data_IF_643833741003
#
_entry.id   IF_643833741003
#
_cell.length_a   1.000
_cell.length_b   1.000
_cell.length_c   1.000
_cell.angle_alpha   90.00
_cell.angle_beta   90.00
_cell.angle_gamma   90.00
#
_symmetry.space_group_name_H-M   'P 1'
#
loop_
_entity.id
_entity.type
_entity.pdbx_description
1 polymer ?
#
# COMPACT_ATOMS: atom_id res chain seq x y z
N UNK A 1 5.20 12.42 5.96
CA UNK A 1 4.66 11.08 7.16
C UNK A 1 4.96 9.94 7.08
N UNK A 2 5.83 9.04 8.13
CA UNK A 2 6.15 7.85 7.63
C UNK A 2 4.57 6.41 7.85
N UNK A 3 5.12 5.71 7.44
CA UNK A 3 4.36 4.43 7.24
C UNK A 3 5.22 3.09 7.07
N UNK A 4 4.54 2.13 7.57
CA UNK A 4 4.76 0.42 7.18
C UNK A 4 3.84 0.53 6.02
N UNK A 5 4.46 0.19 5.01
CA UNK A 5 4.36 -0.62 3.38
C UNK A 5 4.58 -2.03 3.42
N UNK A 6 3.35 -3.27 3.32
CA UNK A 6 3.16 -4.37 3.21
C UNK A 6 2.34 -4.79 2.42
N UNK A 7 3.50 -5.08 0.89
CA UNK A 7 3.30 -5.92 -0.46
C UNK A 7 3.10 -7.59 -0.43
N UNK A 8 2.41 -8.04 -0.95
CA UNK A 8 2.35 -9.27 -1.10
C UNK A 8 2.42 -10.13 -2.05
N UNK A 9 3.05 -10.93 -2.04
CA UNK A 9 2.55 -11.90 -3.63
C UNK A 9 3.42 -11.49 -4.77
N UNK A 10 2.74 -11.32 -6.23
CA UNK A 10 2.69 -10.44 -7.37
C UNK A 10 3.02 -9.00 -6.74
N UNK A 11 2.41 -8.29 -5.96
CA UNK A 11 2.63 -6.94 -5.57
C UNK A 11 3.60 -6.41 -4.80
N UNK A 12 4.38 -7.48 -4.32
CA UNK A 12 5.97 -7.13 -3.82
C UNK A 12 7.05 -6.59 -4.76
N UNK A 13 6.53 -7.07 -6.44
CA UNK A 13 7.78 -6.34 -7.16
C UNK A 13 7.50 -4.62 -7.24
N UNK A 14 6.38 -4.13 -6.30
CA UNK A 14 6.45 -2.77 -6.57
C UNK A 14 7.24 -2.09 -5.36
N UNK A 15 7.45 -2.98 -4.95
CA UNK A 15 8.32 -2.54 -3.35
C UNK A 15 9.40 -2.42 -3.70
N UNK A 16 9.65 -1.18 -3.07
CA UNK A 16 11.44 -0.24 -3.07
C UNK A 16 11.73 -0.78 -2.24
N UNK A 17 13.17 -1.12 -3.47
CA UNK A 17 14.44 -2.42 -2.68
C UNK A 17 15.56 -1.22 -1.76
N UNK A 18 15.18 -0.35 -1.07
CA UNK A 18 15.95 0.21 -0.08
C UNK A 18 15.12 1.06 1.03
N UNK A 19 13.86 0.16 1.22
CA UNK A 19 13.32 0.82 2.36
C UNK A 19 13.62 -0.23 3.55
N UNK A 20 13.77 0.84 4.37
CA UNK A 20 13.97 0.37 5.96
C UNK A 20 13.25 0.31 6.77
N UNK A 21 13.16 -1.47 7.21
CA UNK A 21 11.85 -2.04 7.95
C UNK A 21 10.64 -1.46 7.31
N UNK A 22 10.74 -1.91 5.99
CA UNK A 22 8.90 -1.68 5.33
C UNK A 22 8.48 -0.04 5.20
N UNK A 23 9.80 1.02 5.78
CA UNK A 23 8.82 2.32 6.24
C UNK A 23 8.90 2.98 4.72
N UNK A 24 7.79 3.55 4.70
CA UNK A 24 7.96 4.28 3.24
C UNK A 24 7.37 6.04 3.52
N UNK A 25 8.25 6.77 3.44
CA UNK A 25 8.31 8.33 3.74
C UNK A 25 7.01 9.01 2.52
N UNK A 26 6.05 9.09 3.20
CA UNK A 26 4.86 9.75 1.72
C UNK A 26 4.46 11.38 2.58
N UNK A 27 3.79 12.26 1.94
CA UNK A 27 4.03 13.55 1.82
C UNK A 27 2.32 13.45 2.93
N UNK A 28 2.45 14.61 3.79
CA UNK A 28 1.23 15.14 5.20
C UNK A 28 -0.18 15.23 3.83
N UNK A 29 -0.94 14.16 4.55
CA UNK A 29 -2.46 14.27 3.96
C UNK A 29 -2.57 13.46 2.75
N UNK A 30 -2.31 12.36 2.51
CA UNK A 30 -1.73 11.01 1.22
C UNK A 30 -2.68 9.98 1.73
N UNK A 31 -3.64 10.08 0.38
CA UNK A 31 -4.48 9.06 0.38
C UNK A 31 -3.51 7.55 -0.27
N UNK A 32 -4.16 6.29 -0.26
CA UNK A 32 -3.90 5.07 -0.56
C UNK A 32 -3.56 5.14 -2.31
N UNK A 33 -4.20 5.69 -2.58
CA UNK A 33 -4.40 6.29 -4.08
C UNK A 33 -3.21 6.77 -4.41
N UNK A 34 -2.34 7.46 -3.86
CA UNK A 34 -1.32 8.75 -4.00
C UNK A 34 -0.16 7.58 -3.71
N UNK A 35 -0.47 6.64 -2.77
CA UNK A 35 0.71 5.92 -2.55
C UNK A 35 0.71 4.77 -3.97
N UNK A 36 0.08 4.49 -4.13
CA UNK A 36 -0.47 3.99 -5.41
C UNK A 36 0.28 4.06 -6.68
N UNK A 37 -0.05 5.29 -7.08
CA UNK A 37 0.37 6.07 -7.98
C UNK A 37 2.20 6.06 -7.80
N UNK A 38 2.52 6.52 -6.41
CA UNK A 38 3.71 6.82 -6.31
C UNK A 38 4.68 5.66 -6.52
N UNK A 39 3.90 4.21 -6.01
CA UNK A 39 5.35 2.72 -6.76
C UNK A 39 4.64 2.28 -7.60
N UNK A 40 4.07 3.11 -8.65
CA UNK A 40 3.58 2.30 -9.82
C UNK A 40 2.79 1.24 -10.25
N UNK A 41 1.85 1.49 -9.20
CA UNK A 41 1.14 0.19 -9.67
C UNK A 41 -0.06 0.20 -10.41
N UNK A 42 -0.26 -0.70 -11.33
CA UNK A 42 -1.40 -0.14 -12.34
C UNK A 42 -2.46 -0.33 -11.61
N UNK A 43 -3.35 0.79 -12.02
CA UNK A 43 -5.29 0.61 -11.24
C UNK A 43 -5.86 -0.61 -12.09
N UNK A 44 -5.42 -1.40 -12.83
CA UNK A 44 -6.05 -2.61 -13.41
C UNK A 44 -5.20 -3.59 -12.67
N UNK A 45 -4.61 -3.48 -11.87
CA UNK A 45 -4.15 -4.94 -11.36
C UNK A 45 -4.99 -4.84 -9.67
N UNK A 46 -5.71 -6.19 -9.72
CA UNK A 46 -6.54 -5.88 -8.82
C UNK A 46 -6.20 -5.92 -6.88
N UNK A 47 -6.68 -5.52 -6.00
CA UNK A 47 -5.85 -5.51 -4.90
C UNK A 47 -6.71 -5.27 -3.79
N UNK A 48 -6.46 -5.95 -2.81
CA UNK A 48 -6.98 -5.55 -1.52
C UNK A 48 -6.26 -5.04 -0.44
N UNK A 49 -6.91 -3.53 -0.10
CA UNK A 49 -6.44 -3.00 0.75
C UNK A 49 -6.63 -2.97 2.38
N UNK A 50 -5.70 -2.78 2.94
CA UNK A 50 -5.59 -2.93 4.20
C UNK A 50 -5.37 -1.74 5.44
N UNK A 51 -6.00 -1.05 6.30
CA UNK A 51 -5.04 -0.03 6.80
C UNK A 51 -4.83 -0.54 8.52
N UNK A 52 -4.23 -0.64 9.22
CA UNK A 52 -4.28 -1.02 9.96
C UNK A 52 -4.72 -2.20 10.76
N UNK A 53 -5.01 -3.12 9.74
CA UNK A 53 -5.81 -4.76 9.99
C UNK A 53 -7.14 -4.35 9.12
N UNK A 54 -7.61 -3.40 8.83
CA UNK A 54 -9.01 -3.13 8.34
C UNK A 54 -8.79 -2.59 7.14
N UNK A 55 -9.98 -3.25 6.34
CA UNK A 55 -10.33 -2.79 4.94
C UNK A 55 -10.76 -1.28 5.05
N UNK A 56 -9.68 -1.28 4.06
CA UNK A 56 -9.60 0.09 3.30
C UNK A 56 -10.13 0.17 1.44
N UNK A 57 -9.44 1.69 0.98
CA UNK A 57 -9.87 1.23 -0.41
C UNK A 57 -9.15 2.87 -0.88
N UNK A 58 -8.84 3.07 -2.17
CA UNK A 58 -8.10 4.02 -2.99
C UNK A 58 -8.11 5.49 -2.24
N UNK A 59 -9.42 5.81 -1.97
CA UNK A 59 -10.02 7.26 -1.61
C UNK A 59 -9.62 7.20 0.14
N UNK A 60 -8.93 5.85 0.61
CA UNK A 60 -8.72 6.32 2.13
C UNK A 60 -7.95 6.89 2.44
N UNK A 61 -7.98 7.51 3.35
CA UNK A 61 -7.10 8.62 4.01
C UNK A 61 -5.72 7.90 5.24
N UNK A 62 -4.31 8.49 4.93
CA UNK A 62 -3.50 7.50 5.71
C UNK A 62 -2.37 8.79 6.54
N UNK A 63 -2.31 8.38 7.95
CA UNK A 63 -2.02 9.10 9.12
C UNK A 63 -0.80 8.70 9.04
N UNK A 64 0.51 9.60 9.68
CA UNK A 64 1.44 9.14 10.07
C UNK A 64 1.70 7.56 11.27
N UNK A 65 2.01 7.02 11.05
CA UNK A 65 2.56 5.79 11.57
C UNK A 65 1.29 4.26 11.27
N UNK A 66 0.55 5.00 10.21
CA UNK A 66 -0.32 3.48 9.51
C UNK A 66 0.72 2.72 8.92
N UNK A 67 0.16 1.29 9.16
CA UNK A 67 0.51 0.13 8.62
C UNK A 67 -0.44 -0.06 7.31
N UNK A 68 -0.09 0.59 5.85
CA UNK A 68 -0.81 0.20 4.96
C UNK A 68 -0.38 -1.25 4.02
N UNK A 69 -1.32 -2.57 4.10
CA UNK A 69 -1.07 -3.35 3.36
C UNK A 69 -1.84 -3.57 1.96
N UNK A 70 -1.21 -4.41 0.90
CA UNK A 70 -2.10 -4.70 0.03
C UNK A 70 -1.89 -5.83 -0.84
N UNK A 71 -2.37 -6.51 -1.44
CA UNK A 71 -2.33 -7.68 -1.56
C UNK A 71 -3.46 -8.31 -2.69
N UNK A 72 -3.08 -9.27 -3.84
CA UNK A 72 -4.34 -9.46 -4.82
C UNK A 72 -5.28 -10.14 -4.23
N UNK A 73 -6.37 -10.18 -4.97
CA UNK A 73 -7.74 -11.31 -4.43
C UNK A 73 -7.09 -12.03 -4.60
N UNK A 74 -7.61 -13.27 -3.75
CA UNK A 74 -7.65 -14.95 -3.94
C UNK A 74 -8.53 -15.24 -5.27
N UNK A 75 -8.03 -15.70 -6.33
CA UNK A 75 -8.35 -16.10 -7.27
C UNK A 75 -9.16 -17.62 -7.29
N UNK A 76 -10.55 -17.22 -6.66
CA UNK A 76 -11.45 -18.52 -7.09
C UNK A 76 -10.76 -19.94 -6.82
N UNK A 77 -10.18 -20.24 -5.79
CA UNK A 77 -9.16 -21.76 -5.49
C UNK A 77 -8.00 -21.62 -5.35
#
# INVERSE_FOLDING_TARGET
>A
MNIKLKLYTVLREYLPGDLKDNTLSIPDNSRVVDVINMLKIPDELPKIILINGSQGNPESEICDGDELSMFPPISGG
#
